data_IF_392028064956
#
_entry.id   IF_392028064956
#
_cell.length_a   1.000
_cell.length_b   1.000
_cell.length_c   1.000
_cell.angle_alpha   90.00
_cell.angle_beta   90.00
_cell.angle_gamma   90.00
#
_symmetry.space_group_name_H-M   'P 1'
#
loop_
_entity.id
_entity.type
_entity.pdbx_description
1 polymer ?
#
# COMPACT_ATOMS: atom_id res chain seq x y z
N UNK A 1 6.39 -11.77 6.00
CA UNK A 1 6.35 -11.80 4.64
C UNK A 1 5.46 -10.61 4.19
N UNK A 2 6.03 -10.19 3.19
CA UNK A 2 4.76 -8.73 2.78
C UNK A 2 5.46 -8.84 1.25
N UNK A 3 4.37 -8.76 0.45
CA UNK A 3 4.54 -8.57 -1.25
C UNK A 3 4.14 -6.85 -1.41
N UNK A 4 4.34 -6.54 -2.05
CA UNK A 4 3.47 -5.11 -3.21
C UNK A 4 3.84 -5.20 -4.37
N UNK A 5 2.24 -4.94 -4.94
CA UNK A 5 2.16 -5.08 -6.18
C UNK A 5 1.79 -3.59 -6.44
N UNK A 6 2.44 -3.13 -7.94
CA UNK A 6 2.34 -2.28 -8.38
C UNK A 6 1.73 -2.25 -9.62
N UNK A 7 0.57 -2.10 -10.29
CA UNK A 7 0.18 -2.25 -11.81
C UNK A 7 -0.17 -1.26 -12.72
N UNK A 8 -0.44 -1.10 -13.64
CA UNK A 8 -0.70 -0.23 -14.49
C UNK A 8 -1.43 -0.67 -16.03
N UNK A 9 -2.21 -0.02 -16.76
CA UNK A 9 -3.02 -0.53 -17.77
C UNK A 9 -2.55 0.75 -18.62
N UNK A 10 -2.20 0.68 -20.13
CA UNK A 10 -1.83 1.79 -21.00
C UNK A 10 -1.85 1.22 -22.08
N UNK A 11 -2.00 2.07 -23.13
CA UNK A 11 -1.83 1.52 -24.85
C UNK A 11 0.06 0.86 -24.86
N UNK A 12 -0.42 -0.64 -25.62
CA UNK A 12 1.35 -1.46 -26.09
C UNK A 12 2.30 -0.85 -26.36
N UNK A 13 2.48 0.35 -27.28
CA UNK A 13 2.88 1.27 -27.61
C UNK A 13 3.82 2.04 -26.49
N UNK A 14 3.37 2.62 -25.47
CA UNK A 14 3.64 3.31 -24.33
C UNK A 14 3.96 2.53 -23.38
N UNK A 15 4.37 0.66 -22.83
CA UNK A 15 4.31 -0.29 -21.83
C UNK A 15 5.69 0.63 -21.88
N UNK A 16 6.97 0.14 -22.03
CA UNK A 16 8.02 0.19 -21.83
C UNK A 16 7.94 1.72 -21.07
N UNK A 17 7.77 3.04 -21.91
CA UNK A 17 7.88 4.35 -20.73
C UNK A 17 6.77 4.39 -19.41
N UNK A 18 5.87 3.65 -19.74
CA UNK A 18 4.94 3.58 -18.28
C UNK A 18 6.02 2.63 -17.41
N UNK A 19 6.12 1.28 -17.65
CA UNK A 19 7.04 0.49 -17.09
C UNK A 19 8.20 1.59 -16.10
N UNK A 20 9.42 2.13 -16.95
CA UNK A 20 10.13 3.17 -16.57
C UNK A 20 9.60 4.11 -15.49
N UNK A 21 8.68 4.86 -15.76
CA UNK A 21 8.35 5.86 -15.19
C UNK A 21 7.90 5.75 -13.55
N UNK A 22 6.96 4.11 -13.56
CA UNK A 22 7.00 3.12 -12.47
C UNK A 22 8.04 2.72 -11.93
N UNK A 23 8.73 2.55 -12.09
CA UNK A 23 10.45 2.42 -11.78
C UNK A 23 11.03 3.70 -11.26
N UNK A 24 10.84 4.47 -11.41
CA UNK A 24 11.60 5.81 -11.18
C UNK A 24 10.92 6.23 -9.85
N UNK A 25 9.07 6.22 -9.90
CA UNK A 25 8.45 6.58 -8.89
C UNK A 25 8.24 6.12 -7.86
N UNK A 26 8.84 4.44 -7.52
CA UNK A 26 8.73 3.83 -6.79
C UNK A 26 10.07 4.27 -5.86
N UNK A 27 11.25 4.58 -6.76
CA UNK A 27 12.45 4.79 -6.20
C UNK A 27 12.49 6.38 -5.53
N UNK A 28 11.45 6.98 -6.02
CA UNK A 28 11.23 8.31 -5.79
C UNK A 28 10.94 9.03 -4.38
N UNK A 29 9.58 7.64 -4.04
CA UNK A 29 8.43 7.99 -3.64
C UNK A 29 8.84 8.61 -1.99
N UNK A 30 9.71 8.03 -1.52
CA UNK A 30 10.04 7.82 0.01
C UNK A 30 10.84 9.24 0.25
N UNK A 31 11.50 9.88 -0.95
CA UNK A 31 12.06 11.27 -1.06
C UNK A 31 10.99 12.10 -1.10
N UNK A 32 9.67 11.89 -1.90
CA UNK A 32 9.02 12.90 -2.00
C UNK A 32 7.82 13.00 -1.32
N UNK A 33 7.52 12.19 -0.92
CA UNK A 33 6.29 12.18 0.42
C UNK A 33 6.35 13.09 1.23
N UNK A 34 5.40 14.47 1.82
CA UNK A 34 5.01 15.25 2.36
C UNK A 34 4.56 14.60 3.47
N UNK A 35 4.51 16.23 4.59
CA UNK A 35 3.16 15.70 5.56
C UNK A 35 1.60 15.90 5.11
N UNK A 36 1.43 16.79 4.49
CA UNK A 36 0.43 16.85 3.75
C UNK A 36 0.29 15.37 2.60
N UNK A 37 0.76 14.80 1.95
CA UNK A 37 0.61 13.57 1.49
C UNK A 37 -0.04 12.54 2.46
N UNK A 38 0.84 12.13 3.68
CA UNK A 38 0.68 11.82 4.59
C UNK A 38 -0.57 12.06 5.42
N UNK A 39 -1.52 13.19 5.64
CA UNK A 39 -2.33 13.52 6.26
C UNK A 39 -3.49 13.29 5.26
N UNK A 40 -3.77 12.96 3.67
CA UNK A 40 -4.63 12.07 2.67
C UNK A 40 -4.66 10.78 2.82
N UNK A 41 -3.06 10.09 3.17
CA UNK A 41 -3.16 8.79 3.11
C UNK A 41 -3.94 8.10 4.37
N UNK A 42 -3.23 9.15 5.09
CA UNK A 42 -4.13 8.43 6.40
C UNK A 42 -5.77 8.52 6.57
N UNK A 43 -6.17 9.59 6.27
CA UNK A 43 -7.55 9.74 5.96
C UNK A 43 -8.41 8.94 5.21
N UNK A 44 -7.59 8.95 4.02
CA UNK A 44 -8.30 7.65 3.17
C UNK A 44 -7.91 6.30 3.29
N UNK A 45 -6.77 5.99 4.59
CA UNK A 45 -7.02 4.43 5.25
C UNK A 45 -7.93 4.31 6.31
N UNK A 46 -8.00 5.48 6.87
CA UNK A 46 -8.57 5.42 8.07
C UNK A 46 -10.64 4.94 7.69
N UNK A 47 -10.89 6.13 6.48
CA UNK A 47 -11.96 5.34 5.93
C UNK A 47 -12.53 4.10 5.42
N UNK A 48 -11.01 4.02 4.65
CA UNK A 48 -11.32 2.68 3.68
C UNK A 48 -11.63 1.55 5.10
N UNK A 49 -10.98 1.06 6.07
CA UNK A 49 -10.67 0.46 6.80
C UNK A 49 -12.68 0.45 7.83
N UNK A 50 -12.72 1.34 7.89
CA UNK A 50 -14.13 1.99 8.49
C UNK A 50 -15.37 1.33 7.43
N UNK A 51 -15.20 1.47 6.33
CA UNK A 51 -16.20 1.50 5.55
C UNK A 51 -16.07 -0.84 5.23
N UNK A 52 -15.05 -1.19 5.04
CA UNK A 52 -14.36 -2.19 4.57
C UNK A 52 -15.36 -3.16 6.21
N UNK A 53 -15.18 -2.62 7.74
CA UNK A 53 -16.10 -3.61 8.34
C UNK A 53 -17.61 -3.06 8.78
N UNK A 54 -17.83 -2.20 7.69
CA UNK A 54 -19.39 -2.48 7.76
C UNK A 54 -20.29 -3.77 7.08
N UNK A 55 -19.20 -4.28 6.31
CA UNK A 55 -19.79 -5.48 5.43
C UNK A 55 -19.48 -6.93 6.07
N UNK A 56 -19.82 -8.05 6.29
CA UNK A 56 -19.30 -9.21 6.94
C UNK A 56 -18.47 -9.49 6.26
N UNK A 57 -18.43 -9.86 4.73
CA UNK A 57 -17.39 -10.80 3.91
C UNK A 57 -16.19 -9.41 4.60
N UNK A 58 -15.87 -8.20 4.65
CA UNK A 58 -14.81 -7.05 5.19
C UNK A 58 -14.19 -7.79 6.15
N UNK A 59 -15.61 -7.75 7.49
CA UNK A 59 -15.01 -8.19 8.65
C UNK A 59 -14.09 -9.93 8.64
N UNK A 60 -14.90 -10.58 8.17
CA UNK A 60 -14.48 -12.20 7.75
C UNK A 60 -12.96 -12.10 7.14
N UNK A 61 -12.81 -11.54 6.21
CA UNK A 61 -11.36 -11.08 5.56
C UNK A 61 -9.71 -10.65 6.37
N UNK A 62 -10.60 -9.23 7.04
CA UNK A 62 -9.92 -8.94 8.05
C UNK A 62 -9.17 -10.11 8.77
N UNK A 63 -10.35 -10.40 10.17
CA UNK A 63 -10.12 -11.44 10.86
C UNK A 63 -9.29 -12.51 10.39
N UNK A 64 -9.52 -12.96 8.88
CA UNK A 64 -8.86 -14.31 8.46
C UNK A 64 -7.58 -13.81 8.02
N UNK A 65 -7.44 -12.56 7.60
CA UNK A 65 -5.66 -11.92 6.98
C UNK A 65 -5.44 -11.66 8.42
N UNK A 66 -5.84 -11.23 9.70
CA UNK A 66 -4.58 -11.09 11.14
C UNK A 66 -4.51 -12.65 11.70
N UNK A 67 -5.58 -13.37 11.18
CA UNK A 67 -5.30 -14.57 12.17
C UNK A 67 -4.27 -15.46 11.20
N UNK A 68 -4.15 -15.30 10.39
CA UNK A 68 -3.04 -15.78 9.20
C UNK A 68 -2.08 -15.50 8.62
N UNK A 69 -1.24 -14.18 9.20
CA UNK A 69 -0.37 -13.58 9.01
C UNK A 69 0.17 -13.07 9.90
N UNK A 70 -0.73 -12.89 11.18
CA UNK A 70 0.22 -12.61 12.38
C UNK A 70 -0.25 -13.50 13.68
N UNK A 71 -0.91 -14.25 13.22
CA UNK A 71 -1.34 -14.83 14.96
C UNK A 71 -2.41 -13.75 15.81
N UNK A 72 -2.55 -12.64 15.48
CA UNK A 72 -3.01 -11.81 16.93
C UNK A 72 -4.12 -11.39 15.72
N UNK A 73 -4.86 -11.07 17.28
CA UNK A 73 -6.51 -9.87 16.32
C UNK A 73 -5.94 -8.74 17.00
N UNK A 74 -6.68 -7.58 16.67
CA UNK A 74 -6.50 -6.17 16.55
C UNK A 74 -7.55 -5.64 16.24
N UNK A 75 -8.25 -4.81 17.13
CA UNK A 75 -9.44 -4.36 17.25
C UNK A 75 -9.16 -3.15 15.65
N UNK A 76 -10.90 -2.70 15.32
CA UNK A 76 -10.63 -2.24 14.25
C UNK A 76 -10.15 -0.14 14.87
N UNK A 77 -10.51 -0.28 16.25
CA UNK A 77 -10.13 1.07 17.10
C UNK A 77 -8.93 1.14 17.28
N UNK A 78 -8.17 -0.02 17.61
CA UNK A 78 -6.58 0.11 17.98
C UNK A 78 -5.82 -0.08 16.19
N UNK A 79 -6.30 -0.63 15.44
CA UNK A 79 -5.93 -0.06 13.89
C UNK A 79 -6.11 1.25 13.67
N UNK A 80 -7.06 1.72 13.53
CA UNK A 80 -7.43 3.04 13.32
C UNK A 80 -6.81 4.16 14.34
N UNK A 81 -6.52 3.71 15.67
CA UNK A 81 -5.68 4.90 16.38
C UNK A 81 -3.80 4.58 15.85
N UNK A 82 -3.70 3.11 15.75
CA UNK A 82 -2.42 3.08 14.48
C UNK A 82 -2.55 4.01 13.79
N UNK A 83 -2.97 4.14 12.60
CA UNK A 83 -3.17 4.70 11.47
C UNK A 83 -3.23 6.19 11.41
N UNK A 84 -3.66 6.87 12.52
CA UNK A 84 -4.20 8.00 12.91
C UNK A 84 -2.71 8.69 13.89
N UNK A 85 -2.07 7.84 13.92
CA UNK A 85 -0.78 8.52 14.73
C UNK A 85 0.72 8.18 14.17
N UNK A 86 0.61 7.54 12.41
CA UNK A 86 1.51 7.54 11.60
C UNK A 86 2.44 9.01 11.45
N UNK A 87 3.84 8.71 11.53
CA UNK A 87 4.31 9.78 11.01
C UNK A 87 5.07 9.57 9.97
N UNK A 88 5.86 10.47 9.42
CA UNK A 88 6.33 10.74 7.93
C UNK A 88 7.77 9.70 8.08
N UNK A 89 7.98 9.96 9.11
CA UNK A 89 9.89 9.31 9.97
C UNK A 89 9.45 8.09 9.73
N UNK A 90 8.41 7.42 10.33
CA UNK A 90 8.39 5.84 10.65
C UNK A 90 7.94 5.60 9.28
N UNK A 91 7.28 5.84 8.18
CA UNK A 91 7.10 5.52 6.69
C UNK A 91 8.81 5.64 6.02
N UNK A 92 9.64 6.63 6.10
CA UNK A 92 11.13 6.53 5.88
C UNK A 92 11.71 5.51 5.89
N UNK A 93 11.76 5.03 7.83
CA UNK A 93 12.52 3.96 8.50
C UNK A 93 11.82 2.46 7.59
N UNK A 94 10.75 2.18 7.38
CA UNK A 94 9.53 1.44 6.92
C UNK A 94 10.44 1.20 5.47
N UNK A 95 10.35 2.30 4.71
CA UNK A 95 10.88 2.26 2.77
C UNK A 95 12.68 2.18 3.21
N UNK A 96 12.89 2.59 3.84
CA UNK A 96 14.69 2.43 4.09
C UNK A 96 15.17 0.84 4.34
N UNK A 97 14.41 0.38 5.42
CA UNK A 97 14.60 -1.05 6.11
C UNK A 97 13.79 -2.17 4.78
N UNK A 98 13.24 -2.01 3.52
CA UNK A 98 12.25 -2.69 2.83
C UNK A 98 12.22 -1.61 1.45
N UNK A 99 13.40 -1.75 0.74
CA UNK A 99 13.53 -0.48 -0.34
C UNK A 99 12.73 -1.24 -1.39
N UNK A 100 12.12 -0.14 -2.62
CA UNK A 100 11.14 -0.26 -2.87
C UNK A 100 11.73 -0.84 -4.31
N UNK A 101 12.59 -1.82 -4.43
CA UNK A 101 12.60 -2.53 -5.68
C UNK A 101 12.36 -3.82 -6.32
N UNK A 102 11.75 -3.33 -7.87
CA UNK A 102 10.95 -4.64 -8.25
C UNK A 102 11.27 -6.06 -8.33
N UNK A 103 11.15 -7.41 -7.47
CA UNK A 103 11.76 -8.38 -7.77
C UNK A 103 10.88 -9.40 -8.92
N UNK A 104 9.83 -8.75 -9.78
CA UNK A 104 9.65 -9.24 -10.48
C UNK A 104 8.44 -8.18 -11.60
N UNK A 105 9.00 -8.48 -12.58
CA UNK A 105 8.14 -7.74 -14.10
C UNK A 105 7.72 -8.16 -14.78
N UNK A 106 6.35 -8.15 -14.73
CA UNK A 106 5.26 -8.43 -16.20
C UNK A 106 4.75 -8.15 -16.79
N UNK A 107 4.96 -8.19 -17.92
CA UNK A 107 4.23 -7.06 -18.86
C UNK A 107 3.14 -8.43 -19.99
N UNK A 108 2.01 -8.10 -19.81
CA UNK A 108 0.78 -8.51 -20.64
C UNK A 108 0.22 -7.54 -22.10
N UNK A 109 0.17 -7.78 -23.24
CA UNK A 109 -0.56 -7.64 -24.30
C UNK A 109 -1.24 -8.50 -24.85
N UNK A 110 -2.60 -8.14 -25.17
CA UNK A 110 -3.23 -9.14 -26.37
C UNK A 110 -2.97 -7.79 -27.71
N UNK A 111 -2.27 -8.67 -28.55
CA UNK A 111 -2.39 -8.68 -29.80
C UNK A 111 -3.76 -9.08 -30.71
#
# INVERSE_FOLDING_TARGET
YGEQLTYAVCDPKDAEQVAEIMRTEMKNVVDTLTEEDLTKVIAKAGTAAAVASERPSGRMQRLGGMLTTSGRYVSLEDELQTIEHLTLKQLQEVAEAFPWEPLFEATTSHD
#
